data_IF_415304761791
#
_entry.id   IF_415304761791
#
_cell.length_a   1.000
_cell.length_b   1.000
_cell.length_c   1.000
_cell.angle_alpha   90.00
_cell.angle_beta   90.00
_cell.angle_gamma   90.00
#
_symmetry.space_group_name_H-M   'P 1'
#
loop_
_entity.id
_entity.type
_entity.pdbx_description
1 polymer ?
#
# COMPACT_ATOMS: atom_id res chain seq x y z
N UNK A 1 -34.35 3.24 -18.72
CA UNK A 1 -33.85 2.87 -18.02
C UNK A 1 -32.33 2.47 -18.46
N UNK A 2 -31.71 2.04 -19.53
CA UNK A 2 -30.94 1.95 -20.07
C UNK A 2 -30.00 2.89 -20.29
N UNK A 3 -30.31 4.25 -20.60
CA UNK A 3 -30.24 5.66 -21.13
C UNK A 3 -29.18 5.93 -19.53
N UNK A 4 -30.01 5.78 -18.65
CA UNK A 4 -29.20 6.30 -17.58
C UNK A 4 -27.87 5.59 -16.92
N UNK A 5 -28.37 3.97 -17.14
CA UNK A 5 -27.06 3.03 -16.74
C UNK A 5 -25.79 3.76 -17.88
N UNK A 6 -25.87 3.63 -19.16
CA UNK A 6 -25.13 4.55 -19.94
C UNK A 6 -24.60 5.85 -19.29
N UNK A 7 -25.40 6.55 -19.09
CA UNK A 7 -25.03 8.06 -18.66
C UNK A 7 -23.82 7.94 -16.93
N UNK A 8 -24.38 6.64 -16.42
CA UNK A 8 -23.81 6.68 -15.26
C UNK A 8 -22.58 5.68 -15.68
N UNK A 9 -21.99 5.04 -16.34
CA UNK A 9 -21.03 4.49 -16.47
C UNK A 9 -19.93 5.19 -17.69
N UNK A 10 -20.78 6.57 -18.37
CA UNK A 10 -20.01 7.34 -18.62
C UNK A 10 -19.05 8.18 -18.06
N UNK A 11 -19.84 8.67 -16.64
CA UNK A 11 -19.57 9.30 -15.36
C UNK A 11 -18.68 8.40 -14.66
N UNK A 12 -18.69 7.54 -14.58
CA UNK A 12 -17.87 6.60 -13.73
C UNK A 12 -16.66 6.68 -14.54
N UNK A 13 -16.39 6.39 -15.83
CA UNK A 13 -15.22 6.02 -16.81
C UNK A 13 -14.26 7.32 -16.54
N UNK A 14 -15.16 8.47 -16.84
CA UNK A 14 -14.39 9.93 -16.94
C UNK A 14 -13.80 10.12 -15.46
N UNK A 15 -14.34 9.82 -13.90
CA UNK A 15 -13.88 9.59 -12.91
C UNK A 15 -12.50 8.81 -12.53
N UNK A 16 -12.71 7.80 -13.65
CA UNK A 16 -11.60 6.50 -13.24
C UNK A 16 -10.23 7.07 -14.30
N UNK A 17 -10.81 8.08 -15.10
CA UNK A 17 -9.57 8.91 -15.88
C UNK A 17 -8.85 9.73 -14.71
N UNK A 18 -9.81 10.69 -14.42
CA UNK A 18 -9.38 11.63 -13.66
C UNK A 18 -8.24 10.78 -12.62
N UNK A 19 -8.70 9.83 -11.92
CA UNK A 19 -8.17 9.38 -10.81
C UNK A 19 -6.54 8.70 -11.21
N UNK A 20 -6.53 8.05 -12.59
CA UNK A 20 -5.56 7.91 -13.27
C UNK A 20 -4.36 8.70 -13.00
N UNK A 21 -4.97 10.17 -14.11
CA UNK A 21 -4.24 10.75 -13.70
C UNK A 21 -3.78 11.93 -12.84
N UNK A 22 -4.41 11.69 -12.21
CA UNK A 22 -4.26 12.39 -10.51
C UNK A 22 -2.96 11.49 -9.91
N UNK A 23 -2.61 10.19 -9.84
CA UNK A 23 -2.22 9.53 -8.80
C UNK A 23 -1.09 8.93 -10.03
N UNK A 24 -1.29 8.92 -10.97
CA UNK A 24 -0.36 8.60 -12.19
C UNK A 24 0.97 10.01 -12.22
N UNK A 25 0.37 11.18 -11.73
CA UNK A 25 1.49 12.52 -11.50
C UNK A 25 1.61 12.66 -10.55
N UNK A 26 1.18 11.83 -9.23
CA UNK A 26 2.21 12.21 -8.03
C UNK A 26 3.07 11.00 -7.99
N UNK A 27 2.94 9.86 -8.77
CA UNK A 27 3.90 8.61 -8.60
C UNK A 27 4.70 8.92 -9.96
N UNK A 28 4.50 9.63 -10.68
CA UNK A 28 5.46 10.45 -11.89
C UNK A 28 6.49 11.26 -11.06
N UNK A 29 5.89 12.28 -10.15
CA UNK A 29 6.76 13.30 -9.48
C UNK A 29 7.63 12.85 -8.61
N UNK A 30 7.43 11.41 -7.67
CA UNK A 30 8.09 10.84 -7.20
C UNK A 30 8.98 9.87 -7.31
N UNK A 31 9.15 9.59 -8.83
CA UNK A 31 9.98 8.74 -9.30
C UNK A 31 11.22 9.59 -9.99
N UNK A 32 11.23 11.10 -10.38
CA UNK A 32 11.67 11.42 -10.87
C UNK A 32 11.86 13.06 -10.65
N UNK A 33 10.89 13.08 -9.39
CA UNK A 33 10.89 15.27 -9.61
C UNK A 33 12.08 15.16 -8.75
N UNK A 34 13.02 16.17 -8.51
CA UNK A 34 13.84 16.90 -7.74
C UNK A 34 13.26 16.60 -6.73
N UNK A 35 14.14 16.62 -5.49
CA UNK A 35 14.38 16.37 -3.54
C UNK A 35 13.23 17.52 -3.31
N UNK A 36 13.38 18.50 -3.63
CA UNK A 36 12.02 19.68 -3.51
C UNK A 36 10.60 20.01 -4.11
N UNK A 37 10.94 18.92 -4.94
CA UNK A 37 9.28 19.03 -5.90
C UNK A 37 8.80 17.65 -4.97
N UNK A 38 9.57 16.52 -4.43
CA UNK A 38 8.88 15.60 -4.12
C UNK A 38 8.66 15.99 -2.60
N UNK A 39 9.13 16.46 -1.94
CA UNK A 39 8.97 16.94 -0.34
C UNK A 39 7.45 18.61 -0.04
N UNK A 40 7.67 18.74 -0.95
CA UNK A 40 6.42 20.21 -1.09
C UNK A 40 5.30 19.06 -1.82
N UNK A 41 5.83 18.31 -2.55
CA UNK A 41 4.52 17.11 -2.78
C UNK A 41 3.76 16.36 -1.52
N UNK A 42 4.92 16.08 -0.37
CA UNK A 42 4.97 15.23 0.26
C UNK A 42 4.01 16.26 1.33
N UNK A 43 4.78 16.79 1.77
CA UNK A 43 4.01 18.26 2.64
C UNK A 43 2.58 18.59 2.04
N UNK A 44 2.52 18.63 1.15
CA UNK A 44 0.96 18.79 0.73
C UNK A 44 0.02 17.61 0.59
N UNK A 45 0.10 16.50 0.67
CA UNK A 45 -0.29 15.27 0.84
C UNK A 45 -0.80 14.96 2.34
N UNK A 46 0.56 15.39 3.27
CA UNK A 46 0.18 15.47 4.94
C UNK A 46 -0.53 16.47 5.52
N UNK A 47 -0.55 17.60 4.73
CA UNK A 47 -1.73 18.92 4.75
C UNK A 47 -3.12 18.31 4.51
N UNK A 48 -3.75 19.17 5.42
CA UNK A 48 -5.56 18.90 5.50
C UNK A 48 -6.04 19.74 3.95
N UNK A 49 -5.02 20.16 3.20
CA UNK A 49 -5.61 20.42 1.39
C UNK A 49 -6.34 19.55 1.19
N UNK A 50 -7.26 20.29 0.49
CA UNK A 50 -8.32 19.42 -0.46
C UNK A 50 -7.56 18.94 -1.82
N UNK A 51 -8.11 17.74 -2.16
CA UNK A 51 -7.81 16.59 -3.61
C UNK A 51 -7.45 17.71 -4.17
N UNK A 52 -8.58 18.85 -4.54
CA UNK A 52 -8.44 19.48 -5.74
C UNK A 52 -7.28 20.65 -6.18
N UNK A 53 -6.60 21.06 -4.72
CA UNK A 53 -5.62 21.65 -4.62
C UNK A 53 -4.27 21.04 -4.98
N UNK A 54 -4.33 19.56 -4.18
CA UNK A 54 -3.20 18.92 -4.81
C UNK A 54 -3.29 18.11 -5.99
N UNK A 55 -4.39 17.97 -6.80
CA UNK A 55 -4.42 17.34 -8.22
C UNK A 55 -4.10 19.26 -9.06
N UNK A 56 -3.98 20.13 -8.77
CA UNK A 56 -3.85 21.32 -9.55
C UNK A 56 -2.41 21.49 -9.83
N UNK A 57 -1.65 21.29 -8.50
CA UNK A 57 -0.44 21.17 -8.20
C UNK A 57 0.40 19.87 -9.00
N UNK A 58 -0.11 18.73 -8.99
CA UNK A 58 0.43 18.13 -9.89
C UNK A 58 0.25 18.23 -10.92
N UNK A 59 -0.66 18.24 -11.61
CA UNK A 59 -1.06 18.69 -12.73
C UNK A 59 0.14 19.75 -13.48
N UNK A 60 0.27 21.37 -12.68
CA UNK A 60 1.20 21.94 -13.36
C UNK A 60 2.93 21.80 -13.02
N UNK A 61 3.08 20.62 -12.10
CA UNK A 61 4.49 20.01 -11.98
C UNK A 61 4.81 19.33 -12.85
N UNK A 62 3.71 18.47 -13.57
CA UNK A 62 3.82 17.62 -14.93
C UNK A 62 3.70 18.53 -15.77
N UNK A 63 3.37 19.65 -16.04
CA UNK A 63 3.18 20.43 -17.08
C UNK A 63 4.34 21.23 -17.39
N UNK A 64 5.13 21.47 -15.88
CA UNK A 64 6.31 22.39 -16.25
C UNK A 64 7.60 21.43 -16.22
N UNK A 65 8.04 20.17 -15.75
CA UNK A 65 8.67 19.30 -15.84
C UNK A 65 8.64 18.15 -16.87
N UNK A 66 9.12 18.15 -17.83
CA UNK A 66 9.32 17.18 -19.16
C UNK A 66 9.57 15.90 -18.68
N UNK A 67 10.15 15.92 -18.00
CA UNK A 67 11.49 14.25 -16.94
C UNK A 67 9.92 13.77 -16.25
N UNK A 68 9.30 14.56 -15.86
CA UNK A 68 8.51 13.92 -14.72
C UNK A 68 7.14 13.76 -15.88
N UNK A 69 6.45 14.23 -16.84
CA UNK A 69 5.64 13.63 -18.04
C UNK A 69 6.08 13.14 -18.71
N UNK A 70 7.31 12.62 -19.20
CA UNK A 70 7.84 11.54 -19.40
C UNK A 70 7.62 10.23 -18.96
N UNK A 71 7.82 10.48 -17.73
CA UNK A 71 7.79 9.76 -16.31
C UNK A 71 6.40 9.03 -16.50
N UNK A 72 5.23 9.84 -16.06
CA UNK A 72 4.27 9.59 -16.59
C UNK A 72 3.64 9.29 -17.52
N UNK A 73 3.84 9.16 -18.67
CA UNK A 73 3.65 8.57 -19.71
C UNK A 73 4.30 7.17 -19.77
N UNK A 74 5.04 6.39 -18.89
CA UNK A 74 5.63 4.91 -19.08
C UNK A 74 4.84 4.68 -17.72
N UNK A 75 4.41 5.14 -17.30
CA UNK A 75 3.17 4.55 -16.08
C UNK A 75 2.45 3.66 -16.88
N UNK A 76 2.28 2.12 -16.67
CA UNK A 76 1.55 1.13 -16.80
C UNK A 76 0.13 1.29 -16.07
N UNK A 77 -0.98 1.40 -16.37
CA UNK A 77 -2.00 1.23 -15.02
C UNK A 77 -2.77 -0.12 -15.72
N UNK A 78 -2.20 -0.93 -16.56
CA UNK A 78 -2.66 -2.47 -16.65
C UNK A 78 -2.40 -3.48 -15.21
N UNK A 79 -3.51 -3.49 -14.36
CA UNK A 79 -3.36 -4.99 -13.30
C UNK A 79 -3.22 -5.99 -14.41
N UNK A 80 -2.15 -6.69 -14.32
CA UNK A 80 -1.86 -8.08 -15.18
C UNK A 80 -1.80 -8.74 -13.74
N UNK A 81 -2.51 -8.33 -12.75
CA UNK A 81 -3.26 -9.20 -12.22
C UNK A 81 -4.65 -10.22 -12.97
N UNK A 82 -3.89 -10.75 -13.69
CA UNK A 82 -3.91 -12.10 -14.00
C UNK A 82 -3.21 -13.74 -13.34
N UNK A 83 -3.19 -13.24 -12.03
CA UNK A 83 -2.48 -13.98 -10.91
C UNK A 83 -3.76 -13.96 -10.14
N UNK A 84 -4.24 -15.25 -10.94
CA UNK A 84 -5.86 -15.61 -10.80
C UNK A 84 -6.78 -15.52 -9.23
N UNK A 85 -7.54 -14.72 -9.30
CA UNK A 85 -8.43 -14.81 -8.04
C UNK A 85 -8.69 -16.24 -8.25
N UNK A 86 -9.11 -17.20 -7.41
CA UNK A 86 -9.39 -18.58 -7.09
C UNK A 86 -10.96 -18.10 -7.97
N UNK A 87 -11.36 -18.95 -9.04
CA UNK A 87 -12.47 -18.84 -9.72
C UNK A 87 -13.50 -18.84 -8.23
N UNK A 88 -14.67 -18.33 -8.18
CA UNK A 88 -16.20 -18.70 -7.16
C UNK A 88 -15.80 -20.35 -6.83
N UNK A 89 -15.57 -21.24 -8.18
CA UNK A 89 -15.72 -22.61 -8.09
C UNK A 89 -14.27 -23.28 -7.55
N UNK A 90 -13.30 -22.31 -7.94
CA UNK A 90 -11.95 -23.30 -6.75
C UNK A 90 -11.88 -22.39 -5.28
N UNK A 91 -12.63 -21.76 -4.51
CA UNK A 91 -12.87 -21.55 -3.34
C UNK A 91 -14.05 -22.52 -2.77
N UNK A 92 -15.25 -23.01 -3.78
CA UNK A 92 -15.99 -23.99 -3.12
C UNK A 92 -15.25 -25.34 -3.11
N UNK A 93 -14.63 -25.21 -4.11
CA UNK A 93 -14.00 -26.67 -3.96
C UNK A 93 -12.83 -26.66 -2.88
N UNK A 94 -12.26 -25.98 -2.01
CA UNK A 94 -10.99 -25.86 -1.18
C UNK A 94 -12.28 -25.81 -0.03
N UNK A 95 -13.42 -25.80 0.19
CA UNK A 95 -14.15 -25.62 1.41
C UNK A 95 -14.93 -27.15 1.33
N UNK A 96 -14.88 -27.85 0.76
CA UNK A 96 -15.46 -29.00 0.90
C UNK A 96 -14.25 -29.89 2.24
N UNK A 97 -15.16 -30.55 3.42
CA UNK A 97 -14.29 -30.54 4.10
C UNK A 97 -14.41 -32.76 3.81
N UNK A 98 -12.65 -32.56 3.72
CA UNK A 98 -12.26 -33.79 3.46
C UNK A 98 -12.83 -34.85 4.83
N UNK A 99 -13.30 -35.80 4.87
CA UNK A 99 -13.39 -36.17 5.98
C UNK A 99 -12.27 -37.48 6.35
N UNK A 100 -11.13 -37.01 7.18
CA UNK A 100 -10.53 -37.71 7.72
C UNK A 100 -11.19 -38.23 8.81
N UNK A 101 -11.31 -39.13 8.92
CA UNK A 101 -11.73 -40.60 9.81
C UNK A 101 -10.33 -41.54 9.82
N UNK A 102 -9.50 -41.30 10.58
CA UNK A 102 -8.78 -42.75 11.10
C UNK A 102 -8.05 -41.95 12.74
N UNK A 103 -8.54 -42.25 13.41
CA UNK A 103 -7.78 -42.06 15.07
C UNK A 103 -7.00 -42.97 15.08
N UNK A 104 -5.82 -42.89 15.15
CA UNK A 104 -4.77 -43.57 15.45
C UNK A 104 -4.01 -43.22 17.26
N UNK A 105 -4.62 -43.68 17.95
CA UNK A 105 -3.67 -43.36 19.13
C UNK A 105 -2.19 -44.96 19.28
N UNK A 106 -1.34 -44.22 19.58
CA UNK A 106 -0.24 -45.02 20.18
C UNK A 106 1.12 -43.65 20.59
N UNK A 107 0.99 -42.90 21.40
CA UNK A 107 1.42 -44.19 22.91
C UNK A 107 2.95 -43.96 22.73
N UNK A 108 3.59 -43.67 23.76
CA UNK A 108 5.49 -43.57 24.18
C UNK A 108 6.06 -42.49 23.29
N UNK A 109 6.93 -41.46 24.19
CA UNK A 109 7.90 -41.67 25.05
C UNK A 109 8.14 -40.24 25.59
N UNK A 110 8.83 -40.35 26.43
CA UNK A 110 9.96 -39.25 27.47
C UNK A 110 10.22 -37.91 26.86
N UNK A 111 9.58 -36.89 27.89
CA UNK A 111 10.53 -36.52 29.36
C UNK A 111 11.03 -35.53 28.82
N UNK A 112 10.94 -34.78 30.29
CA UNK A 112 11.80 -33.88 31.03
C UNK A 112 12.34 -32.34 30.25
N UNK A 113 11.32 -31.36 31.11
CA UNK A 113 11.80 -30.24 32.04
C UNK A 113 12.87 -29.56 31.67
N UNK A 114 12.86 -27.87 31.71
CA UNK A 114 13.80 -27.04 32.76
C UNK A 114 13.15 -25.66 32.28
N UNK A 115 12.92 -25.49 33.46
CA UNK A 115 12.71 -23.90 34.00
C UNK A 115 13.74 -22.97 33.94
N UNK A 116 13.67 -22.12 34.05
CA UNK A 116 14.30 -20.68 34.56
C UNK A 116 13.98 -19.59 33.54
N UNK A 117 13.07 -18.41 34.65
CA UNK A 117 13.39 -17.78 35.81
C UNK A 117 14.69 -16.95 35.32
N UNK A 118 15.06 -16.18 35.65
CA UNK A 118 14.35 -14.93 36.41
C UNK A 118 15.35 -13.79 36.37
N UNK A 119 14.79 -12.41 35.64
CA UNK A 119 15.26 -10.65 36.61
C UNK A 119 16.52 -10.51 36.43
N UNK A 120 16.54 -8.69 36.77
CA UNK A 120 17.47 -7.42 37.09
C UNK A 120 17.70 -6.99 35.68
N UNK A 121 17.38 -5.61 36.10
CA UNK A 121 16.92 -4.43 37.18
C UNK A 121 18.47 -3.38 37.35
N UNK A 122 18.26 -2.33 36.58
CA UNK A 122 18.66 -1.14 37.70
C UNK A 122 20.20 -1.32 37.35
N UNK A 123 21.24 -0.40 36.93
CA UNK A 123 21.94 0.85 37.35
C UNK A 123 21.72 2.25 36.65
N UNK A 124 21.99 2.89 37.38
CA UNK A 124 22.07 4.63 37.25
C UNK A 124 24.10 4.65 37.19
N UNK A 125 24.33 5.88 36.64
CA UNK A 125 25.29 6.78 36.66
C UNK A 125 25.53 7.67 35.74
N UNK A 126 25.27 8.67 36.91
CA UNK A 126 24.90 9.94 36.50
C UNK A 126 26.41 10.82 36.86
N UNK A 127 27.23 11.18 35.52
CA UNK A 127 28.22 12.21 35.70
C UNK A 127 28.17 13.59 35.07
N UNK A 128 27.96 14.20 35.70
CA UNK A 128 28.58 15.73 35.55
C UNK A 128 29.49 16.19 35.25
N UNK A 129 30.58 16.87 34.30
CA UNK A 129 31.42 17.62 34.30
C UNK A 129 31.40 18.90 33.96
N UNK A 130 31.10 19.87 34.73
CA UNK A 130 31.62 21.28 34.20
C UNK A 130 32.98 21.82 34.27
N UNK A 131 33.28 22.45 33.35
CA UNK A 131 34.00 23.63 34.06
C UNK A 131 35.35 24.17 32.88
N UNK A 132 35.28 25.78 32.89
CA UNK A 132 36.12 26.25 32.21
C UNK A 132 36.25 26.55 29.95
#
# INVERSE_FOLDING_TARGET
MQQRALQDLVEMQAALDRNRQFLGGMIATFRVGDTQTSNDLLAMIRSEIGLAQLGSYVANTRRSNPMIEEAFRSIDFTSDAQEGLPSPMQILKSMTPQHSSTIERSALDGGSQSLGSASDTANFHESVDENI
#
